data_IF_384130726666
#
_entry.id   IF_384130726666
#
_cell.length_a   1.000
_cell.length_b   1.000
_cell.length_c   1.000
_cell.angle_alpha   90.00
_cell.angle_beta   90.00
_cell.angle_gamma   90.00
#
_symmetry.space_group_name_H-M   'P 1'
#
loop_
_entity.id
_entity.type
_entity.pdbx_description
1 polymer ?
#
# COMPACT_ATOMS: atom_id res chain seq x y z
N UNK A 1 -20.96 7.28 -17.80
CA UNK A 1 -19.02 7.76 -17.44
C UNK A 1 -18.81 5.96 -18.17
N UNK A 2 -18.26 6.02 -19.22
CA UNK A 2 -17.64 4.38 -19.43
C UNK A 2 -17.11 3.53 -18.47
N UNK A 3 -16.84 2.10 -18.56
CA UNK A 3 -16.95 1.33 -17.35
C UNK A 3 -14.90 1.58 -17.16
N UNK A 4 -14.25 1.50 -18.05
CA UNK A 4 -12.84 2.03 -18.20
C UNK A 4 -12.91 3.36 -17.51
N UNK A 5 -13.17 4.27 -17.49
CA UNK A 5 -13.07 5.52 -16.88
C UNK A 5 -13.37 5.44 -15.12
N UNK A 6 -14.29 4.47 -14.79
CA UNK A 6 -14.99 4.11 -13.86
C UNK A 6 -13.93 3.37 -12.96
N UNK A 7 -12.98 2.42 -13.81
CA UNK A 7 -12.07 1.61 -13.59
C UNK A 7 -10.74 2.49 -13.03
N UNK A 8 -10.37 3.16 -13.69
CA UNK A 8 -9.24 4.15 -13.45
C UNK A 8 -9.52 5.25 -12.06
N UNK A 9 -10.87 5.76 -11.89
CA UNK A 9 -10.95 6.83 -11.18
C UNK A 9 -11.10 5.55 -9.46
N UNK A 10 -11.57 4.43 -9.83
CA UNK A 10 -11.87 3.82 -8.16
C UNK A 10 -10.01 3.72 -7.15
N UNK A 11 -9.18 3.55 -7.85
CA UNK A 11 -8.17 3.77 -7.17
C UNK A 11 -7.79 5.04 -6.76
N UNK A 12 -8.19 5.84 -7.86
CA UNK A 12 -7.57 7.55 -7.44
C UNK A 12 -8.49 7.90 -6.48
N UNK A 13 -9.49 7.79 -5.99
CA UNK A 13 -10.57 8.13 -4.95
C UNK A 13 -10.08 7.11 -4.12
N UNK A 14 -9.49 5.76 -4.00
CA UNK A 14 -9.51 5.28 -2.73
C UNK A 14 -8.18 5.58 -2.30
N UNK A 15 -7.15 6.78 -3.40
CA UNK A 15 -5.97 7.51 -2.94
C UNK A 15 -6.38 8.45 -1.85
N UNK A 16 -7.03 9.43 -2.66
CA UNK A 16 -7.59 10.42 -1.72
C UNK A 16 -8.70 10.14 -0.59
N UNK A 17 -8.84 9.19 -0.48
CA UNK A 17 -9.93 8.66 0.59
C UNK A 17 -8.69 8.41 1.69
N UNK A 18 -7.82 7.25 1.47
CA UNK A 18 -6.55 6.90 2.13
C UNK A 18 -6.08 8.28 3.02
N UNK A 19 -5.56 9.08 1.56
CA UNK A 19 -4.85 10.14 2.24
C UNK A 19 -5.41 11.54 3.08
N UNK A 20 -6.86 11.48 2.92
CA UNK A 20 -7.50 11.73 4.51
C UNK A 20 -7.93 11.36 5.64
N UNK A 21 -7.95 9.81 5.23
CA UNK A 21 -7.66 9.38 6.81
C UNK A 21 -6.43 9.29 7.49
N UNK A 22 -5.05 9.38 6.66
CA UNK A 22 -4.05 9.36 7.07
C UNK A 22 -3.40 11.30 8.08
N UNK A 23 -4.55 12.17 7.34
CA UNK A 23 -4.67 13.52 7.80
C UNK A 23 -5.43 13.05 9.10
N UNK A 24 -6.33 12.64 9.32
CA UNK A 24 -7.25 12.23 10.61
C UNK A 24 -6.29 11.54 11.42
N UNK A 25 -5.86 10.86 11.33
CA UNK A 25 -4.34 9.86 11.92
C UNK A 25 -3.68 10.67 12.55
N UNK A 26 -3.04 11.75 11.59
CA UNK A 26 -2.24 12.32 12.17
C UNK A 26 -2.46 13.85 13.12
N UNK A 27 -4.02 14.14 12.70
CA UNK A 27 -4.11 14.90 13.82
C UNK A 27 -5.02 14.19 15.02
N UNK A 28 -4.92 13.23 15.33
CA UNK A 28 -5.76 12.44 16.42
C UNK A 28 -4.25 12.37 17.24
N UNK A 29 -2.78 11.87 16.60
CA UNK A 29 -1.79 11.93 17.33
C UNK A 29 -1.66 13.48 18.42
N UNK A 30 -1.80 14.65 17.67
CA UNK A 30 -1.72 15.86 18.21
C UNK A 30 -1.78 15.51 19.57
N UNK A 31 -2.89 14.79 20.13
CA UNK A 31 -3.32 14.69 21.40
C UNK A 31 -3.32 13.85 22.55
N UNK A 32 -1.85 12.58 21.75
CA UNK A 32 -1.49 11.68 22.57
C UNK A 32 -0.01 11.93 23.01
N UNK A 33 -0.20 12.30 24.19
CA UNK A 33 1.17 12.70 25.26
C UNK A 33 1.87 11.66 25.80
N UNK A 34 3.24 11.96 26.04
CA UNK A 34 4.05 10.62 26.84
C UNK A 34 3.81 11.17 28.20
N UNK A 35 3.76 9.74 29.11
CA UNK A 35 3.82 9.58 30.24
C UNK A 35 4.99 9.96 30.83
N UNK A 36 5.44 10.93 32.04
CA UNK A 36 6.69 10.86 32.80
C UNK A 36 6.25 10.24 34.56
N UNK A 37 7.04 10.27 35.17
CA UNK A 37 7.38 9.80 36.64
C UNK A 37 7.45 11.39 37.38
N UNK A 38 7.57 11.42 38.35
CA UNK A 38 7.52 12.75 39.26
C UNK A 38 8.46 13.03 39.46
N UNK A 39 9.82 12.56 39.22
CA UNK A 39 11.16 12.74 38.99
C UNK A 39 11.66 13.21 37.45
N UNK A 40 10.29 13.20 36.53
CA UNK A 40 10.81 13.53 35.01
C UNK A 40 11.38 12.86 34.47
N UNK A 41 11.65 11.69 34.96
CA UNK A 41 11.96 9.97 33.88
C UNK A 41 10.71 9.13 32.90
N UNK A 42 11.05 9.24 31.75
CA UNK A 42 10.22 9.00 30.57
C UNK A 42 9.24 7.41 31.18
N UNK A 43 8.12 7.28 31.10
CA UNK A 43 7.75 5.91 31.44
C UNK A 43 7.31 5.63 30.06
N UNK A 44 6.09 6.14 29.35
CA UNK A 44 5.20 5.49 27.87
C UNK A 44 5.07 6.59 27.48
N UNK A 45 4.74 6.28 25.88
CA UNK A 45 4.66 7.47 24.50
C UNK A 45 3.22 7.85 24.73
N UNK A 46 2.48 7.48 25.59
CA UNK A 46 0.86 7.77 26.21
C UNK A 46 0.34 5.90 25.95
N UNK A 47 -1.26 6.34 25.89
CA UNK A 47 -1.82 5.40 25.60
C UNK A 47 -1.38 3.99 24.86
N UNK A 48 -1.44 3.00 25.16
CA UNK A 48 -0.88 1.55 24.26
C UNK A 48 -2.21 1.94 22.75
N UNK A 49 -3.14 2.00 23.45
CA UNK A 49 -4.61 1.96 21.88
C UNK A 49 -4.23 3.33 21.15
N UNK A 50 -3.99 3.78 20.44
CA UNK A 50 -3.90 4.87 19.52
C UNK A 50 -4.60 4.53 18.29
N UNK A 51 -5.76 5.36 18.12
CA UNK A 51 -6.48 5.60 17.27
C UNK A 51 -5.75 6.27 15.62
N UNK A 52 -4.61 6.68 15.76
CA UNK A 52 -4.25 6.82 14.55
C UNK A 52 -3.53 5.30 13.90
N UNK A 53 -3.35 4.39 14.32
CA UNK A 53 -2.93 2.96 14.12
C UNK A 53 -3.96 2.56 13.03
N UNK A 54 -5.31 2.47 13.92
CA UNK A 54 -6.40 2.09 13.34
C UNK A 54 -6.69 2.92 12.15
N UNK A 55 -6.56 4.16 11.88
CA UNK A 55 -6.91 5.28 11.26
C UNK A 55 -5.89 5.07 9.84
N UNK A 56 -4.43 4.76 9.85
CA UNK A 56 -3.65 4.72 9.03
C UNK A 56 -4.15 3.35 8.12
N UNK A 57 -4.46 2.14 9.22
CA UNK A 57 -4.87 0.81 8.38
C UNK A 57 -5.68 1.22 7.50
N UNK A 58 -7.04 1.97 8.41
CA UNK A 58 -8.72 2.28 7.51
C UNK A 58 -7.87 3.06 6.52
N UNK A 59 -6.78 3.51 6.15
CA UNK A 59 -6.84 4.00 5.07
C UNK A 59 -6.13 3.57 3.76
N UNK A 60 -5.20 2.41 4.53
CA UNK A 60 -4.90 1.21 3.28
C UNK A 60 -5.56 1.05 3.14
N UNK A 61 -6.58 0.51 3.79
CA UNK A 61 -7.77 -0.45 3.69
C UNK A 61 -8.70 -0.32 2.77
N UNK A 62 -9.10 1.57 2.48
CA UNK A 62 -9.55 1.98 1.96
C UNK A 62 -9.12 2.36 0.64
N UNK A 63 -7.85 2.65 0.40
CA UNK A 63 -7.26 2.46 -0.85
C UNK A 63 -6.81 1.38 -1.54
N UNK A 64 -7.08 -0.27 -0.89
CA UNK A 64 -6.45 -1.64 -1.32
C UNK A 64 -7.52 -2.23 -1.89
N UNK A 65 -8.62 -1.69 -1.10
CA UNK A 65 -9.92 -1.94 -1.64
C UNK A 65 -10.47 -1.39 -2.97
N UNK A 66 -10.63 0.23 -3.35
CA UNK A 66 -10.78 0.71 -4.02
C UNK A 66 -9.91 0.45 -5.32
N UNK A 67 -8.66 0.00 -5.24
CA UNK A 67 -7.92 -0.48 -6.20
C UNK A 67 -8.22 -1.67 -6.85
N UNK A 68 -8.44 -2.96 -5.80
CA UNK A 68 -9.06 -4.00 -6.21
C UNK A 68 -10.16 -3.83 -6.65
N UNK A 69 -11.23 -2.90 -6.79
CA UNK A 69 -12.38 -2.85 -7.39
C UNK A 69 -12.31 -2.39 -8.88
N UNK A 70 -10.94 -2.01 -8.77
CA UNK A 70 -10.78 -0.83 -10.02
C UNK A 70 -10.30 -1.90 -11.33
N UNK A 71 -9.56 -2.72 -10.35
CA UNK A 71 -9.10 -3.67 -11.20
C UNK A 71 -9.64 -5.24 -11.76
N UNK A 72 -10.94 -5.12 -10.75
CA UNK A 72 -11.92 -6.59 -11.45
C UNK A 72 -12.72 -5.77 -12.31
N UNK A 73 -13.51 -4.56 -12.71
CA UNK A 73 -14.05 -3.73 -13.27
C UNK A 73 -13.39 -3.72 -14.67
N UNK A 74 -12.22 -3.52 -14.45
CA UNK A 74 -11.44 -3.31 -16.25
C UNK A 74 -10.76 -5.02 -15.90
N UNK A 75 -10.99 -5.86 -15.61
CA UNK A 75 -10.76 -6.96 -15.93
C UNK A 75 -12.28 -8.10 -16.49
N UNK A 76 -13.02 -7.68 -15.87
CA UNK A 76 -14.26 -8.01 -16.23
C UNK A 76 -14.66 -7.64 -17.91
N UNK A 77 -14.37 -6.17 -18.24
CA UNK A 77 -14.77 -5.62 -19.10
C UNK A 77 -13.85 -6.10 -20.60
N UNK A 78 -12.43 -6.34 -20.10
CA UNK A 78 -11.43 -7.31 -21.07
C UNK A 78 -11.90 -8.61 -21.17
N UNK A 79 -12.48 -9.61 -20.60
CA UNK A 79 -13.15 -11.01 -20.60
C UNK A 79 -14.48 -11.08 -21.68
N UNK A 80 -15.14 -9.57 -20.89
CA UNK A 80 -16.84 -9.74 -22.18
C UNK A 80 -16.45 -8.77 -23.40
N UNK A 81 -15.45 -8.39 -23.83
CA UNK A 81 -15.65 -7.58 -25.33
C UNK A 81 -14.14 -7.76 -26.20
N UNK A 82 -14.24 -8.29 -27.39
CA UNK A 82 -13.10 -8.12 -28.36
C UNK A 82 -12.73 -6.84 -28.58
N UNK A 83 -13.20 -5.93 -28.02
CA UNK A 83 -12.32 -4.47 -28.32
C UNK A 83 -11.45 -4.54 -27.57
N UNK A 84 -10.06 -4.54 -28.50
CA UNK A 84 -8.98 -3.82 -28.51
C UNK A 84 -8.70 -2.25 -28.04
N UNK A 85 -9.71 -1.99 -26.89
CA UNK A 85 -9.42 -0.79 -26.58
C UNK A 85 -8.44 -0.38 -25.55
N UNK A 86 -7.50 0.60 -25.77
CA UNK A 86 -6.81 1.02 -25.43
C UNK A 86 -6.96 1.37 -23.76
N UNK A 87 -7.90 1.79 -23.66
CA UNK A 87 -8.37 2.71 -22.79
C UNK A 87 -8.79 1.57 -21.47
N UNK A 88 -9.08 0.82 -21.87
CA UNK A 88 -9.64 -1.02 -20.48
C UNK A 88 -8.22 -1.20 -20.25
N UNK A 89 -7.52 -1.40 -21.19
CA UNK A 89 -5.92 -2.35 -21.14
C UNK A 89 -4.99 -1.29 -20.14
N UNK A 90 -5.38 0.26 -20.42
CA UNK A 90 -4.77 1.07 -19.63
C UNK A 90 -4.90 1.03 -18.27
N UNK A 91 -6.52 0.55 -17.84
CA UNK A 91 -7.00 1.17 -16.49
C UNK A 91 -6.80 -0.51 -16.18
N UNK A 92 -6.82 -1.42 -16.80
CA UNK A 92 -6.14 -2.64 -15.97
C UNK A 92 -4.77 -2.83 -15.65
N UNK A 93 -3.90 -2.74 -16.32
CA UNK A 93 -2.61 -2.17 -15.82
C UNK A 93 -2.32 -1.21 -14.87
N UNK A 94 -2.89 -0.19 -14.36
CA UNK A 94 -3.02 1.03 -13.30
C UNK A 94 -3.65 0.21 -12.24
N UNK A 95 -4.65 -0.25 -12.22
CA UNK A 95 -5.28 -0.96 -11.37
C UNK A 95 -4.56 -2.01 -10.91
N UNK A 96 -3.55 -2.95 -11.16
CA UNK A 96 -2.83 -3.73 -11.03
C UNK A 96 -1.52 -3.10 -10.32
N UNK A 97 -1.58 -2.45 -10.71
CA UNK A 97 -0.22 -1.70 -10.17
C UNK A 97 -0.49 -1.03 -8.78
N UNK A 98 -1.87 -0.10 -8.30
CA UNK A 98 -2.38 0.21 -7.24
C UNK A 98 -2.28 -0.84 -6.13
N UNK A 99 -2.84 -2.08 -7.01
CA UNK A 99 -3.39 -3.34 -6.18
C UNK A 99 -1.49 -3.23 -5.61
N UNK A 100 -0.84 -4.08 -5.80
CA UNK A 100 0.28 -3.99 -5.67
C UNK A 100 1.05 -2.94 -4.79
N UNK A 101 0.84 -1.80 -4.79
CA UNK A 101 0.93 -0.41 -4.20
C UNK A 101 0.18 -0.61 -2.30
N UNK A 102 -0.95 -1.48 -2.52
CA UNK A 102 -1.67 -1.20 -1.47
C UNK A 102 -1.23 -2.19 -1.01
N UNK A 103 -0.83 -3.64 -1.20
CA UNK A 103 -0.09 -4.74 -0.87
C UNK A 103 1.09 -4.46 -0.09
N UNK A 104 1.76 -3.56 -0.94
CA UNK A 104 3.19 -3.32 -0.06
C UNK A 104 2.96 -1.96 1.04
N UNK A 105 1.80 -1.22 1.28
CA UNK A 105 1.60 -0.58 1.84
C UNK A 105 1.23 -1.29 3.08
N UNK A 106 0.20 -1.79 3.35
CA UNK A 106 -0.74 -2.94 4.16
C UNK A 106 0.70 -3.72 4.89
N UNK A 107 1.77 -4.22 3.88
CA UNK A 107 2.88 -4.95 4.58
C UNK A 107 3.81 -4.39 5.32
N UNK A 108 4.46 -3.18 4.68
CA UNK A 108 5.19 -1.68 5.35
C UNK A 108 4.59 -1.69 6.80
N UNK A 109 3.28 -1.43 6.69
CA UNK A 109 2.58 -0.98 8.36
C UNK A 109 2.67 -2.42 9.25
N UNK A 110 2.18 -3.27 9.04
CA UNK A 110 2.07 -4.43 9.53
C UNK A 110 3.66 -4.61 10.47
N UNK A 111 4.73 -4.55 9.64
CA UNK A 111 6.10 -4.50 9.74
C UNK A 111 6.25 -3.78 10.60
N UNK A 112 6.01 -2.24 10.26
CA UNK A 112 6.31 -1.12 11.64
C UNK A 112 5.64 -1.24 12.99
N UNK A 113 4.22 -2.16 12.65
CA UNK A 113 3.31 -2.60 14.16
C UNK A 113 4.02 -3.12 14.21
N UNK A 114 4.55 -4.14 14.02
CA UNK A 114 5.50 -4.98 14.73
C UNK A 114 7.15 -4.71 14.94
N UNK A 115 7.93 -3.76 14.76
CA UNK A 115 8.72 -3.30 14.98
C UNK A 115 8.85 -2.45 16.32
N UNK A 116 7.77 -1.53 16.24
CA UNK A 116 7.45 -0.81 17.46
C UNK A 116 7.30 -1.26 18.60
N UNK A 117 6.62 -2.47 18.53
CA UNK A 117 6.44 -3.19 19.74
C UNK A 117 7.35 -3.93 20.40
N UNK A 118 8.83 -3.95 19.75
CA UNK A 118 9.67 -4.11 20.23
C UNK A 118 10.62 -3.01 21.08
N UNK A 119 10.58 -3.17 22.36
CA UNK A 119 10.93 -1.77 23.02
C UNK A 119 10.33 -0.86 24.18
N UNK A 120 8.86 -1.35 23.93
CA UNK A 120 7.80 -0.92 24.73
C UNK A 120 7.78 -1.73 26.48
N UNK A 121 8.61 -1.56 27.48
CA UNK A 121 8.09 -1.79 28.64
C UNK A 121 6.81 -1.89 28.94
N UNK A 122 6.10 -2.26 28.38
CA UNK A 122 4.62 -2.84 28.76
C UNK A 122 4.24 -3.86 29.89
N UNK A 123 5.28 -3.59 31.05
CA UNK A 123 5.11 -4.45 32.23
C UNK A 123 3.56 -4.61 32.85
N UNK A 124 3.40 -3.53 33.26
CA UNK A 124 1.75 -2.82 33.50
C UNK A 124 0.99 -3.25 33.03
N UNK A 125 0.60 -3.53 31.56
CA UNK A 125 -0.53 -2.95 30.81
C UNK A 125 -0.90 -4.98 30.56
N UNK A 126 -2.25 -4.58 31.05
CA UNK A 126 -3.81 -5.97 30.81
C UNK A 126 -3.04 -6.54 29.55
N UNK A 127 -3.52 -7.94 29.61
CA UNK A 127 -3.68 -8.59 28.41
C UNK A 127 -4.15 -8.29 27.08
N UNK A 128 -5.72 -7.60 27.26
CA UNK A 128 -6.38 -7.29 26.47
C UNK A 128 -6.02 -5.69 25.89
N UNK A 129 -4.98 -4.89 26.37
CA UNK A 129 -4.28 -3.93 26.24
C UNK A 129 -3.02 -4.37 24.72
N UNK A 130 -2.50 -5.57 25.13
CA UNK A 130 -1.44 -5.71 24.18
C UNK A 130 -2.06 -6.46 23.08
N UNK A 131 -3.42 -7.36 23.03
CA UNK A 131 -4.30 -7.37 21.73
C UNK A 131 -4.88 -6.68 20.97
N UNK A 132 -5.17 -5.43 21.59
CA UNK A 132 -5.93 -4.47 20.79
C UNK A 132 -4.89 -3.47 20.16
N UNK A 133 -3.93 -3.21 20.82
CA UNK A 133 -2.58 -2.29 20.37
C UNK A 133 -1.64 -2.65 19.90
N UNK A 134 -1.41 -4.16 19.11
CA UNK A 134 -0.14 -4.81 19.01
C UNK A 134 -0.63 -5.49 17.96
N UNK A 135 -1.26 -6.63 18.49
CA UNK A 135 -2.13 -7.92 18.10
C UNK A 135 -3.13 -7.42 16.51
N UNK A 136 -3.92 -6.85 17.15
CA UNK A 136 -5.28 -6.77 16.04
C UNK A 136 -4.89 -5.74 15.07
N UNK A 137 -3.90 -4.85 15.39
CA UNK A 137 -3.54 -4.13 13.90
C UNK A 137 -3.22 -5.04 12.64
N UNK A 138 -2.23 -5.78 13.06
CA UNK A 138 -1.06 -6.75 12.30
C UNK A 138 -1.73 -7.75 11.78
N UNK A 139 -3.04 -8.29 12.55
CA UNK A 139 -3.34 -9.13 12.03
C UNK A 139 -4.41 -9.22 10.86
N UNK A 140 -4.98 -7.81 10.78
CA UNK A 140 -6.00 -7.08 10.57
C UNK A 140 -5.02 -6.45 9.18
N UNK A 141 -4.09 -6.09 9.19
CA UNK A 141 -3.18 -5.86 8.09
C UNK A 141 -3.00 -7.13 7.04
N UNK A 142 -2.26 -8.04 7.88
CA UNK A 142 -1.88 -9.24 7.56
C UNK A 142 -3.19 -9.70 6.37
N UNK A 143 -4.53 -9.98 7.30
CA UNK A 143 -5.94 -10.54 6.79
C UNK A 143 -6.26 -9.73 5.41
N UNK A 144 -6.07 -8.22 5.61
CA UNK A 144 -5.91 -7.31 4.25
C UNK A 144 -5.21 -8.12 2.90
N UNK A 145 -4.52 -7.87 3.41
CA UNK A 145 -3.10 -8.27 2.21
C UNK A 145 -3.41 -9.54 1.67
N UNK A 146 -3.93 -10.97 2.76
CA UNK A 146 -3.74 -12.05 2.15
C UNK A 146 -5.45 -11.95 1.66
N UNK A 147 -6.26 -11.22 1.90
CA UNK A 147 -7.91 -11.13 1.14
C UNK A 147 -7.22 -10.81 -0.48
N UNK A 148 -6.71 -9.54 -0.13
CA UNK A 148 -6.64 -8.54 -1.71
C UNK A 148 -5.53 -9.45 -2.67
N UNK A 149 -4.63 -10.47 -1.54
CA UNK A 149 -3.94 -11.11 -3.16
C UNK A 149 -4.52 -12.35 -3.42
N UNK A 150 -5.83 -13.03 -2.65
CA UNK A 150 -6.51 -13.94 -3.25
C UNK A 150 -7.38 -13.53 -4.48
N UNK A 151 -8.18 -12.26 -3.71
CA UNK A 151 -9.48 -11.79 -4.75
C UNK A 151 -8.55 -10.83 -6.04
N UNK A 152 -7.54 -10.50 -6.08
CA UNK A 152 -6.90 -9.60 -6.73
C UNK A 152 -6.15 -10.92 -7.66
N UNK A 153 -5.25 -11.75 -7.56
CA UNK A 153 -4.44 -12.51 -8.12
C UNK A 153 -4.95 -14.25 -8.27
N UNK A 154 -5.84 -14.93 -7.53
CA UNK A 154 -5.92 -15.88 -7.24
C UNK A 154 -7.21 -16.45 -7.74
N UNK A 155 -8.56 -16.04 -7.34
CA UNK A 155 -9.68 -16.21 -7.51
C UNK A 155 -10.38 -15.27 -8.65
N UNK A 156 -9.48 -14.91 -9.32
CA UNK A 156 -9.48 -14.09 -10.80
C UNK A 156 -9.63 -14.99 -11.71
N UNK A 157 -11.48 -14.23 -12.54
CA UNK A 157 -11.96 -15.21 -13.55
C UNK A 157 -11.61 -14.62 -15.18
N UNK A 158 -10.49 -13.09 -14.82
CA UNK A 158 -9.90 -13.07 -15.77
C UNK A 158 -9.05 -13.76 -16.98
N UNK A 159 -8.57 -14.67 -16.56
CA UNK A 159 -7.58 -15.80 -16.95
C UNK A 159 -8.31 -16.91 -17.66
N UNK A 160 -9.78 -16.64 -18.37
CA UNK A 160 -10.51 -17.54 -18.76
C UNK A 160 -10.32 -17.24 -20.37
N UNK A 161 -10.45 -16.34 -20.73
CA UNK A 161 -10.63 -15.69 -22.36
C UNK A 161 -9.19 -16.32 -23.33
N UNK A 162 -8.02 -16.50 -22.88
CA UNK A 162 -7.07 -17.51 -23.34
C UNK A 162 -6.91 -18.42 -23.23
N UNK A 163 -7.48 -18.88 -22.31
CA UNK A 163 -7.51 -20.03 -21.85
C UNK A 163 -8.69 -21.27 -22.17
N UNK A 164 -9.76 -20.90 -23.29
CA UNK A 164 -10.51 -21.62 -23.27
C UNK A 164 -10.44 -22.21 -24.65
N UNK A 165 -9.07 -22.53 -24.96
CA UNK A 165 -8.63 -23.42 -26.09
C UNK A 165 -7.58 -24.42 -25.00
N UNK A 166 -7.51 -24.08 -23.87
CA UNK A 166 -7.01 -25.65 -23.16
C UNK A 166 -7.60 -25.77 -21.85
N UNK A 167 -8.07 -26.50 -22.14
CA UNK A 167 -8.27 -27.23 -20.79
C UNK A 167 -7.29 -28.31 -20.34
N UNK A 168 -6.46 -28.13 -20.00
CA UNK A 168 -4.76 -28.37 -19.38
C UNK A 168 -4.67 -27.36 -17.87
N UNK A 169 -4.41 -27.93 -17.24
CA UNK A 169 -4.47 -27.02 -15.57
C UNK A 169 -3.18 -26.07 -15.55
N UNK A 170 -3.12 -25.57 -14.80
CA UNK A 170 -2.24 -24.46 -14.60
C UNK A 170 -0.78 -24.13 -15.27
N UNK A 171 -0.76 -23.59 -16.27
CA UNK A 171 0.41 -24.10 -16.94
C UNK A 171 1.94 -24.08 -15.73
N UNK A 172 2.56 -24.15 -16.00
CA UNK A 172 4.00 -24.55 -15.24
C UNK A 172 4.62 -23.19 -14.89
N UNK A 173 4.02 -22.09 -16.02
CA UNK A 173 4.66 -20.86 -15.75
C UNK A 173 3.95 -20.40 -15.05
N UNK A 174 2.46 -20.36 -15.16
CA UNK A 174 1.89 -19.40 -14.49
C UNK A 174 1.90 -19.97 -12.88
N UNK A 175 1.71 -20.95 -12.26
CA UNK A 175 2.15 -21.37 -11.02
C UNK A 175 3.05 -21.16 -10.38
N UNK A 176 4.34 -21.08 -11.29
CA UNK A 176 5.55 -20.51 -11.32
C UNK A 176 5.54 -19.09 -10.61
N UNK A 177 4.73 -18.63 -11.67
CA UNK A 177 4.75 -16.77 -11.76
C UNK A 177 4.00 -16.40 -10.24
N UNK A 178 2.87 -17.52 -10.10
CA UNK A 178 1.92 -17.29 -8.62
C UNK A 178 2.69 -17.41 -7.50
N UNK A 179 3.72 -18.61 -7.72
CA UNK A 179 4.39 -19.10 -6.51
C UNK A 179 5.81 -17.97 -6.00
N UNK A 180 5.99 -17.47 -7.30
CA UNK A 180 7.33 -16.07 -7.47
C UNK A 180 7.13 -15.18 -7.02
N UNK A 181 5.61 -14.76 -6.64
CA UNK A 181 4.72 -13.55 -5.89
C UNK A 181 4.64 -13.70 -4.22
N UNK A 182 4.32 -14.70 -4.53
CA UNK A 182 3.24 -15.45 -2.73
C UNK A 182 4.31 -15.75 -2.03
N UNK A 183 5.86 -16.76 -2.15
CA UNK A 183 6.50 -17.13 -1.22
C UNK A 183 7.42 -16.17 -0.80
N UNK A 184 7.50 -15.17 -1.06
CA UNK A 184 8.08 -14.48 -0.23
C UNK A 184 7.13 -13.66 0.96
N UNK A 185 6.30 -13.23 0.24
CA UNK A 185 5.49 -13.05 1.28
C UNK A 185 4.76 -13.92 2.30
N UNK A 186 4.56 -14.78 1.84
CA UNK A 186 4.35 -16.02 3.00
C UNK A 186 5.33 -15.99 3.99
N UNK A 187 6.52 -16.28 3.80
CA UNK A 187 7.79 -16.48 4.61
C UNK A 187 8.02 -15.45 5.80
N UNK A 188 7.64 -14.35 4.93
CA UNK A 188 7.83 -12.83 5.98
C UNK A 188 7.01 -13.57 6.88
N UNK A 189 5.19 -13.31 6.55
CA UNK A 189 4.31 -13.50 7.36
C UNK A 189 4.88 -14.48 8.56
N UNK A 190 5.49 -16.00 8.49
CA UNK A 190 5.72 -17.02 9.19
C UNK A 190 6.65 -16.64 10.15
N UNK A 191 7.97 -15.99 9.36
CA UNK A 191 9.21 -15.76 9.89
C UNK A 191 8.31 -14.48 11.33
N UNK A 192 7.33 -13.66 11.07
CA UNK A 192 6.95 -12.39 11.86
C UNK A 192 6.55 -13.33 13.12
N UNK A 193 5.15 -13.91 12.44
CA UNK A 193 4.00 -15.01 13.92
C UNK A 193 5.26 -15.76 14.59
N UNK A 194 6.21 -16.10 14.15
CA UNK A 194 7.51 -17.02 14.71
C UNK A 194 8.12 -16.35 15.99
N UNK A 195 9.11 -15.05 15.21
CA UNK A 195 9.13 -13.86 16.38
C UNK A 195 8.38 -13.76 17.50
N UNK A 196 6.81 -13.05 17.01
CA UNK A 196 5.93 -13.34 18.15
C UNK A 196 6.19 -13.93 19.32
N UNK A 197 5.57 -15.36 18.55
CA UNK A 197 5.32 -16.39 19.59
C UNK A 197 6.25 -16.95 20.10
N UNK A 198 7.91 -16.91 19.88
CA UNK A 198 9.03 -16.98 20.84
C UNK A 198 9.52 -15.56 21.72
N UNK A 199 9.21 -14.55 21.86
CA UNK A 199 9.05 -13.46 22.40
C UNK A 199 7.94 -13.91 23.57
N UNK A 200 6.60 -14.27 23.09
CA UNK A 200 5.80 -14.43 24.03
C UNK A 200 5.88 -15.56 25.28
N UNK A 201 7.13 -16.75 24.70
CA UNK A 201 7.41 -17.10 25.38
C UNK A 201 8.36 -17.43 26.34
N UNK A 202 9.22 -16.56 26.25
CA UNK A 202 10.46 -16.35 26.57
C UNK A 202 10.25 -14.79 27.49
N UNK A 203 9.43 -13.91 26.97
CA UNK A 203 9.61 -12.80 28.09
C UNK A 203 10.79 -11.67 28.09
N UNK A 204 11.68 -11.98 27.15
CA UNK A 204 12.55 -11.16 27.37
C UNK A 204 12.95 -10.57 25.94
N UNK A 205 13.92 -9.42 25.76
CA UNK A 205 13.98 -8.88 24.46
C UNK A 205 14.40 -10.36 23.44
N UNK A 206 14.02 -10.47 22.05
CA UNK A 206 14.68 -11.62 21.26
C UNK A 206 16.24 -11.88 21.67
N UNK A 207 16.33 -12.77 21.60
CA UNK A 207 17.97 -13.02 21.78
C UNK A 207 18.50 -12.66 20.29
N UNK A 208 19.70 -12.38 19.56
CA UNK A 208 20.37 -12.48 18.57
C UNK A 208 19.87 -13.64 17.56
N UNK A 209 20.29 -14.76 18.14
CA UNK A 209 19.86 -15.79 17.54
C UNK A 209 18.12 -16.30 17.17
N UNK A 210 17.77 -15.62 17.92
CA UNK A 210 16.19 -15.88 16.99
C UNK A 210 15.76 -14.53 15.99
N UNK A 211 16.52 -13.50 16.05
CA UNK A 211 16.62 -12.43 14.80
C UNK A 211 17.29 -13.15 13.92
N UNK A 212 18.44 -13.86 13.56
CA UNK A 212 19.16 -14.69 12.44
C UNK A 212 18.40 -15.67 12.12
N UNK A 213 17.23 -16.53 12.98
CA UNK A 213 16.44 -17.57 12.06
C UNK A 213 15.03 -16.91 11.68
N UNK A 214 14.69 -15.57 12.30
CA UNK A 214 13.83 -14.51 11.25
C UNK A 214 14.38 -14.33 10.07
N UNK A 215 15.44 -13.74 10.16
CA UNK A 215 16.69 -13.39 8.63
C UNK A 215 16.50 -14.64 7.62
N UNK A 216 16.49 -15.62 8.23
CA UNK A 216 17.28 -16.80 7.46
C UNK A 216 15.50 -17.50 6.55
N UNK A 217 14.38 -17.17 7.58
CA UNK A 217 13.38 -17.13 6.62
C UNK A 217 12.63 -16.66 6.07
N UNK A 218 13.14 -15.54 6.22
CA UNK A 218 12.88 -13.97 4.93
C UNK A 218 13.86 -14.16 3.68
N UNK A 219 15.09 -14.73 3.94
CA UNK A 219 15.74 -14.98 3.44
C UNK A 219 15.81 -15.87 1.78
N UNK A 220 15.35 -17.55 2.79
CA UNK A 220 14.65 -18.29 1.84
C UNK A 220 13.46 -18.07 1.31
N UNK A 221 12.31 -17.45 1.57
CA UNK A 221 11.27 -16.73 0.89
C UNK A 221 11.39 -16.33 -0.29
N UNK A 222 12.66 -15.18 0.30
CA UNK A 222 13.07 -14.38 -1.16
C UNK A 222 13.76 -15.30 -1.95
N UNK A 223 14.45 -16.05 -1.90
CA UNK A 223 15.00 -16.95 -2.59
C UNK A 223 14.52 -18.36 -3.31
N UNK A 224 13.39 -18.49 -2.93
CA UNK A 224 12.71 -19.48 -3.49
C UNK A 224 11.42 -18.75 -4.46
N UNK A 225 11.05 -17.44 -4.00
CA UNK A 225 10.56 -16.74 -5.05
C UNK A 225 11.17 -15.94 -5.55
N UNK A 226 12.25 -16.03 -6.44
CA UNK A 226 12.81 -15.53 -7.15
C UNK A 226 13.52 -17.02 -8.04
N UNK A 227 13.38 -17.63 -7.48
CA UNK A 227 14.09 -18.94 -8.04
C UNK A 227 12.83 -19.47 -9.25
N UNK A 228 11.65 -19.12 -8.34
CA UNK A 228 10.34 -19.48 -8.97
C UNK A 228 9.94 -18.52 -10.21
N UNK A 229 10.13 -16.98 -10.29
CA UNK A 229 10.33 -15.96 -11.06
C UNK A 229 11.11 -16.41 -12.15
N UNK A 230 12.91 -16.53 -11.93
CA UNK A 230 12.95 -17.03 -13.07
C UNK A 230 13.17 -18.31 -13.83
N UNK A 231 12.24 -19.17 -13.69
CA UNK A 231 11.16 -20.01 -13.90
C UNK A 231 10.24 -20.01 -15.03
N UNK A 232 9.64 -18.77 -14.67
CA UNK A 232 8.27 -18.01 -15.04
C UNK A 232 8.75 -17.46 -16.34
N UNK A 233 10.42 -17.19 -16.35
CA UNK A 233 11.39 -16.02 -17.20
C UNK A 233 11.88 -16.77 -18.39
N UNK A 234 12.12 -18.31 -18.00
CA UNK A 234 12.96 -18.88 -19.02
C UNK A 234 12.37 -20.00 -20.15
N UNK A 235 10.73 -20.20 -19.96
CA UNK A 235 9.88 -19.95 -20.81
C UNK A 235 10.27 -18.97 -22.58
N UNK A 236 10.47 -19.27 -23.70
CA UNK A 236 10.77 -18.96 -24.70
C UNK A 236 9.47 -17.78 -24.69
N UNK A 237 10.12 -16.04 -24.23
CA UNK A 237 9.23 -15.17 -24.55
C UNK A 237 8.93 -15.25 -26.42
N UNK A 238 7.54 -14.82 -26.26
CA UNK A 238 6.69 -14.93 -27.82
C UNK A 238 7.86 -13.59 -28.72
N UNK A 239 7.86 -13.68 -29.74
CA UNK A 239 8.89 -12.78 -31.03
C UNK A 239 8.40 -11.44 -30.37
N UNK A 240 9.03 -10.59 -30.32
CA UNK A 240 8.77 -9.03 -30.10
C UNK A 240 7.76 -8.35 -31.04
N UNK A 241 7.44 -7.87 -31.24
CA UNK A 241 5.93 -7.03 -32.54
C UNK A 241 6.95 -6.20 -32.95
N UNK A 242 7.57 -5.75 -33.56
CA UNK A 242 8.39 -4.27 -34.65
C UNK A 242 7.42 -3.46 -34.27
N UNK A 243 7.84 -2.56 -33.18
CA UNK A 243 7.70 -1.18 -32.63
C UNK A 243 7.89 0.21 -33.30
N UNK A 244 7.25 0.49 -33.96
CA UNK A 244 7.39 1.43 -34.60
C UNK A 244 8.07 2.82 -34.43
N UNK A 245 9.18 3.50 -34.28
CA UNK A 245 10.04 3.89 -33.57
C UNK A 245 9.92 5.66 -33.65
N UNK A 246 9.30 6.16 -34.20
CA UNK A 246 9.59 7.62 -34.15
C UNK A 246 8.25 8.73 -33.61
N UNK A 247 6.97 8.04 -33.65
CA UNK A 247 6.01 8.51 -32.78
C UNK A 247 5.36 7.90 -31.21
N UNK A 248 6.84 7.05 -31.25
CA UNK A 248 6.30 6.05 -29.79
C UNK A 248 7.32 6.59 -28.65
N UNK A 249 8.12 7.42 -28.91
CA UNK A 249 9.62 7.90 -28.27
C UNK A 249 8.58 8.88 -27.41
N UNK A 250 8.56 10.17 -27.86
CA UNK A 250 7.47 10.87 -26.96
C UNK A 250 6.28 10.41 -26.10
N UNK A 251 5.95 9.52 -26.45
CA UNK A 251 4.23 9.04 -26.02
C UNK A 251 4.69 8.56 -24.53
N UNK A 252 5.63 7.48 -25.15
CA UNK A 252 6.05 6.83 -23.57
C UNK A 252 6.58 7.41 -22.47
N UNK A 253 7.56 8.57 -22.98
CA UNK A 253 8.68 9.38 -22.28
C UNK A 253 7.41 10.23 -20.95
N UNK A 254 6.08 10.80 -21.93
CA UNK A 254 4.95 11.41 -21.15
C UNK A 254 4.64 10.45 -20.02
N UNK A 255 4.16 9.23 -20.32
CA UNK A 255 3.50 8.33 -19.52
C UNK A 255 4.90 7.18 -18.50
N UNK A 256 5.89 7.78 -18.74
CA UNK A 256 7.05 7.17 -17.87
C UNK A 256 6.95 8.46 -16.43
N UNK A 257 6.77 9.44 -17.22
CA UNK A 257 6.97 11.00 -16.37
C UNK A 257 5.95 10.88 -15.19
N UNK A 258 4.29 10.82 -16.07
CA UNK A 258 3.19 11.45 -15.62
C UNK A 258 3.16 10.04 -14.59
N UNK A 259 3.71 9.01 -14.35
CA UNK A 259 4.16 7.61 -13.64
C UNK A 259 4.33 8.41 -12.37
N UNK A 260 5.99 8.52 -12.38
CA UNK A 260 6.99 9.28 -12.24
C UNK A 260 6.20 10.47 -10.91
N UNK A 261 5.86 11.46 -11.67
CA UNK A 261 4.98 12.51 -11.14
C UNK A 261 3.84 11.66 -9.90
N UNK A 262 3.21 11.10 -10.53
CA UNK A 262 1.58 10.74 -10.00
C UNK A 262 2.80 10.14 -8.68
N UNK A 263 3.32 9.10 -8.50
CA UNK A 263 4.15 8.79 -7.38
C UNK A 263 4.54 9.48 -6.15
N UNK A 264 5.50 10.24 -6.92
CA UNK A 264 6.47 11.38 -5.82
C UNK A 264 5.69 12.44 -5.58
N UNK A 265 4.49 13.12 -6.56
CA UNK A 265 3.79 13.79 -5.76
C UNK A 265 2.55 13.40 -4.74
N UNK A 266 2.27 12.06 -5.11
CA UNK A 266 1.23 11.44 -4.05
C UNK A 266 2.03 10.86 -2.52
N UNK A 267 3.79 10.67 -2.70
CA UNK A 267 4.23 10.68 -1.56
C UNK A 267 4.54 12.10 -0.80
N UNK A 268 4.95 13.05 -1.39
CA UNK A 268 5.06 14.34 -0.69
C UNK A 268 3.53 15.17 -0.51
N UNK A 269 2.35 14.77 -0.71
CA UNK A 269 1.11 15.17 -0.03
C UNK A 269 0.86 14.24 0.92
N UNK A 270 1.31 12.99 1.38
CA UNK A 270 1.29 12.47 2.54
C UNK A 270 2.28 13.32 3.24
N UNK A 271 3.41 13.49 3.04
CA UNK A 271 4.48 13.56 4.07
C UNK A 271 3.92 15.27 4.66
N UNK A 272 4.13 16.25 3.60
CA UNK A 272 3.68 17.31 3.87
C UNK A 272 2.13 17.51 4.35
N UNK A 273 1.13 16.68 4.40
CA UNK A 273 0.34 16.76 5.48
C UNK A 273 0.39 16.47 6.50
N UNK A 274 1.27 15.06 7.02
CA UNK A 274 1.71 14.46 7.81
C UNK A 274 2.49 15.69 8.61
N UNK A 275 3.27 16.35 8.02
CA UNK A 275 4.07 17.42 8.79
C UNK A 275 3.48 18.78 9.03
N UNK A 276 2.68 18.82 8.55
CA UNK A 276 1.94 20.03 8.59
C UNK A 276 1.06 19.90 10.09
N UNK A 277 0.52 19.08 10.36
CA UNK A 277 0.25 18.53 11.81
C UNK A 277 1.32 18.95 12.81
N UNK A 278 2.35 17.90 12.78
CA UNK A 278 3.62 18.29 13.70
C UNK A 278 3.71 19.52 13.80
N UNK A 279 3.87 20.40 13.39
CA UNK A 279 3.92 21.77 13.58
C UNK A 279 2.82 22.41 14.49
N UNK A 280 1.86 21.93 14.50
CA UNK A 280 1.13 22.60 15.81
C UNK A 280 1.37 21.60 17.18
N UNK A 281 2.69 21.31 17.20
CA UNK A 281 3.00 20.69 18.82
C UNK A 281 3.79 21.81 18.99
N UNK A 282 3.75 22.41 19.89
CA UNK A 282 4.73 22.87 20.38
C UNK A 282 5.65 22.80 21.64
N UNK A 283 6.59 22.18 21.55
CA UNK A 283 7.56 21.24 22.42
C UNK A 283 8.10 22.35 23.39
N UNK A 284 8.38 23.59 23.48
CA UNK A 284 8.70 24.54 24.39
C UNK A 284 7.60 24.74 25.65
N UNK A 285 7.22 24.00 25.52
CA UNK A 285 5.86 24.22 26.73
C UNK A 285 6.52 23.84 28.46
N UNK A 286 6.50 24.60 29.33
CA UNK A 286 7.03 24.70 30.91
C UNK A 286 6.73 23.52 31.22
N UNK A 287 5.91 22.25 30.77
CA UNK A 287 5.79 20.64 31.01
C UNK A 287 6.25 19.90 30.57
N UNK A 288 6.16 18.39 30.48
CA UNK A 288 6.71 17.16 29.82
C UNK A 288 5.70 17.31 28.61
N UNK A 289 5.77 17.02 27.40
CA UNK A 289 5.02 16.65 26.29
C UNK A 289 5.16 18.12 25.40
N UNK A 290 4.13 18.24 25.28
CA UNK A 290 3.62 19.27 23.78
C UNK A 290 2.34 20.27 23.70
N UNK A 291 2.10 21.27 23.95
CA UNK A 291 1.31 22.17 23.53
C UNK A 291 0.82 21.85 22.43
N UNK A 292 -0.78 21.98 21.99
CA UNK A 292 -1.09 21.33 20.04
C UNK A 292 -2.20 23.47 20.32
N UNK A 293 -1.00 24.08 19.43
CA UNK A 293 -1.26 25.24 18.74
C UNK A 293 -2.89 25.27 17.91
N UNK A 294 -3.29 26.23 18.35
CA UNK A 294 -4.50 26.46 17.48
C UNK A 294 -4.55 26.87 15.90
N UNK A 295 -5.24 26.14 15.25
CA UNK A 295 -5.81 25.75 13.84
C UNK A 295 -5.54 27.45 13.59
N UNK A 296 -4.80 27.93 12.62
CA UNK A 296 -4.37 29.56 11.89
C UNK A 296 -4.63 29.40 10.71
N UNK A 297 -5.16 30.70 9.92
CA UNK A 297 -5.40 30.70 8.77
C UNK A 297 -4.05 30.41 7.56
N UNK A 298 -2.67 31.15 8.78
CA UNK A 298 -1.43 30.74 7.85
C UNK A 298 -1.11 29.41 8.25
N UNK A 299 -1.25 28.46 9.36
CA UNK A 299 -1.22 27.03 9.23
C UNK A 299 -2.29 26.45 8.12
N UNK A 300 -3.53 26.52 7.93
CA UNK A 300 -4.16 26.02 6.52
C UNK A 300 -3.64 26.68 5.48
N UNK A 301 -3.21 27.69 5.05
CA UNK A 301 -2.99 27.97 4.04
C UNK A 301 -1.42 28.14 3.75
N UNK A 302 -0.57 28.05 4.57
CA UNK A 302 0.83 27.84 4.49
C UNK A 302 1.44 26.52 4.32
N UNK A 303 0.84 25.76 5.22
CA UNK A 303 1.64 24.33 5.69
C UNK A 303 0.64 23.16 5.51
N UNK A 304 -0.96 23.56 5.93
CA UNK A 304 -2.09 22.33 5.15
C UNK A 304 -2.10 22.06 3.47
N UNK A 305 -2.68 23.57 3.33
CA UNK A 305 -3.06 23.15 1.91
C UNK A 305 -2.69 23.02 0.87
N UNK A 306 -0.88 23.22 0.83
CA UNK A 306 -0.01 22.50 -0.11
C UNK A 306 -0.25 20.60 -0.64
N UNK A 307 -0.16 20.44 0.70
CA UNK A 307 -0.61 18.62 0.74
C UNK A 307 -2.01 18.21 0.08
N UNK A 308 -2.88 19.21 0.18
CA UNK A 308 -3.69 18.92 -0.31
C UNK A 308 -4.53 19.37 -1.60
N UNK A 309 -3.48 20.13 -2.14
CA UNK A 309 -3.48 20.85 -3.70
C UNK A 309 -2.61 19.75 -4.36
N UNK A 310 -1.53 18.86 -3.84
CA UNK A 310 -0.78 17.94 -4.46
C UNK A 310 -1.64 17.16 -4.69
N UNK A 311 -2.62 16.11 -3.58
CA UNK A 311 -3.10 14.96 -4.17
C UNK A 311 -4.44 15.83 -4.49
N UNK A 312 -4.88 16.78 -4.95
CA UNK A 312 -5.92 16.67 -6.11
C UNK A 312 -4.84 16.99 -7.51
N UNK A 313 -3.85 17.74 -7.21
CA UNK A 313 -3.67 17.43 -8.64
C UNK A 313 -2.99 16.10 -9.14
N UNK A 314 -2.46 15.47 -8.32
CA UNK A 314 -2.23 14.00 -8.83
C UNK A 314 -3.35 13.17 -9.29
N UNK A 315 -4.54 13.33 -8.67
CA UNK A 315 -5.98 12.76 -9.12
C UNK A 315 -6.02 13.50 -10.65
N UNK A 316 -6.10 14.28 -10.68
CA UNK A 316 -6.56 14.95 -12.06
C UNK A 316 -5.47 14.85 -12.88
N UNK A 317 -4.10 14.90 -12.91
CA UNK A 317 -2.98 14.81 -13.85
C UNK A 317 -3.22 13.28 -13.99
N UNK A 318 -2.80 11.91 -13.11
CA UNK A 318 -2.83 10.83 -13.61
C UNK A 318 -4.36 10.16 -14.02
N UNK A 319 -5.37 10.73 -13.61
CA UNK A 319 -6.60 10.41 -14.42
C UNK A 319 -6.43 11.40 -16.03
N UNK A 320 -6.16 12.34 -16.16
CA UNK A 320 -6.05 13.30 -17.20
C UNK A 320 -5.12 12.82 -18.74
N UNK A 321 -3.62 12.05 -17.92
CA UNK A 321 -3.16 11.53 -18.40
C UNK A 321 -3.26 9.85 -19.30
N UNK A 322 -4.33 9.29 -18.22
CA UNK A 322 -4.12 8.21 -18.62
C UNK A 322 -5.80 8.18 -19.68
N UNK A 323 -6.66 9.11 -19.38
CA UNK A 323 -7.72 8.95 -20.55
C UNK A 323 -7.64 10.01 -21.95
N UNK A 324 -6.31 11.18 -21.65
CA UNK A 324 -6.45 11.75 -23.13
C UNK A 324 -5.68 10.52 -24.11
N UNK A 325 -4.71 9.96 -23.38
CA UNK A 325 -3.76 8.47 -24.17
C UNK A 325 -4.43 7.86 -25.05
N UNK A 326 -5.89 8.00 -24.14
CA UNK A 326 -6.78 6.76 -24.99
C UNK A 326 -7.80 7.12 -25.59
N UNK A 327 -7.90 8.72 -25.84
CA UNK A 327 -8.98 9.11 -26.32
C UNK A 327 -9.43 8.87 -28.00
N UNK A 328 -10.40 8.69 -28.67
CA UNK A 328 -10.21 8.31 -30.01
C UNK A 328 -10.45 9.61 -30.47
N UNK A 329 -9.72 9.85 -31.78
CA UNK A 329 -9.96 10.81 -32.81
C UNK A 329 -11.25 10.56 -33.21
N UNK A 330 -12.30 11.71 -33.22
CA UNK A 330 -13.00 11.74 -33.98
C UNK A 330 -13.00 11.96 -35.40
N UNK A 331 -13.50 11.45 -36.42
CA UNK A 331 -12.69 12.13 -38.02
C UNK A 331 -13.42 13.07 -37.87
N UNK A 332 -12.52 14.40 -37.92
CA UNK A 332 -12.62 15.52 -38.78
C UNK A 332 -12.78 15.92 -39.76
N UNK A 333 -14.61 15.91 -40.25
CA UNK A 333 -15.21 16.29 -41.76
C UNK A 333 -14.66 17.61 -41.96
#
# INVERSE_FOLDING_TARGET
MNTSHKAILLPLLGLTMGWVLFMFASWSDLFIQPEYDPTGAWLNDGPAIRPSTYLYLLGITVYSVSALLGLQASAKEMGGNNTNDGATRAAYRFGNLNVIIGLAGGAIFAIINFLGAFGQNQTDEGLVYRLVAVYLPILLSTGLVVTILLFGFVFRKDHSSAAAERSEGMTKRQKALGLGYSIPIIAAAIAMIFGLVVFQITGTTLDAWVWVIIQVIIAAGIILGTRYARMAKSEKAAAPKPRTVWASGAWNLNFVLSIVFGGVVSVMAFVFGSGSFEKLRDYNFDGAGWEVQPITIGWLVGDFAPALFLIVLVVIGLYATITERHRNESPTN
#
